data_IF_414308289137
#
_entry.id   IF_414308289137
#
_cell.length_a   1.000
_cell.length_b   1.000
_cell.length_c   1.000
_cell.angle_alpha   90.00
_cell.angle_beta   90.00
_cell.angle_gamma   90.00
#
_symmetry.space_group_name_H-M   'P 1'
#
loop_
_entity.id
_entity.type
_entity.pdbx_description
1 polymer ?
#
# COMPACT_ATOMS: atom_id res chain seq x y z
N UNK A 1 26.83 20.46 -0.35
CA UNK A 1 26.42 21.48 -0.28
C UNK A 1 25.31 21.56 0.95
N UNK A 2 25.06 22.96 1.33
CA UNK A 2 24.53 22.63 2.52
C UNK A 2 22.93 22.98 2.73
N UNK A 3 22.35 22.92 3.75
CA UNK A 3 20.88 23.27 3.93
C UNK A 3 20.85 24.44 3.53
N UNK A 4 21.49 25.97 3.49
CA UNK A 4 21.20 27.25 3.38
C UNK A 4 21.58 27.31 1.40
N UNK A 5 21.81 26.44 1.30
CA UNK A 5 22.21 26.10 -0.08
C UNK A 5 20.33 25.73 -1.10
N UNK A 6 20.10 25.00 -0.24
CA UNK A 6 19.03 24.32 -0.93
C UNK A 6 17.90 25.25 -0.46
N UNK A 7 17.37 26.46 0.54
CA UNK A 7 16.69 27.26 0.99
C UNK A 7 16.93 28.28 0.12
N UNK A 8 18.10 28.41 0.09
CA UNK A 8 18.27 29.67 -0.91
C UNK A 8 17.69 29.61 -3.03
N UNK A 9 18.06 28.24 -2.81
CA UNK A 9 17.61 27.77 -4.27
C UNK A 9 15.73 27.36 -4.37
N UNK A 10 15.36 27.19 -3.56
CA UNK A 10 14.18 27.22 -3.38
C UNK A 10 13.49 27.96 -3.40
N UNK A 11 13.76 29.33 -2.47
CA UNK A 11 13.47 30.94 -2.32
C UNK A 11 13.49 31.15 -3.38
N UNK A 12 14.41 31.14 -4.26
CA UNK A 12 14.62 31.36 -5.68
C UNK A 12 13.47 31.23 -6.86
N UNK A 13 13.61 29.86 -6.61
CA UNK A 13 12.64 28.79 -7.34
C UNK A 13 11.28 29.75 -7.47
N UNK A 14 10.79 29.41 -6.01
CA UNK A 14 9.47 30.12 -5.51
C UNK A 14 9.47 31.71 -5.91
N UNK A 15 10.22 32.21 -5.81
CA UNK A 15 10.21 33.49 -6.34
C UNK A 15 10.16 33.63 -7.66
N UNK A 16 11.02 32.99 -8.74
CA UNK A 16 10.25 32.82 -10.41
C UNK A 16 9.29 32.81 -10.52
N UNK A 17 8.73 31.98 -9.38
CA UNK A 17 7.21 31.27 -10.04
C UNK A 17 5.63 32.29 -8.89
N UNK A 18 6.52 33.37 -8.52
CA UNK A 18 5.43 34.16 -8.02
C UNK A 18 5.24 34.03 -6.96
N UNK A 19 5.47 32.78 -5.97
CA UNK A 19 4.51 32.23 -4.90
C UNK A 19 5.97 32.49 -3.73
N UNK A 20 5.65 31.88 -2.48
CA UNK A 20 6.28 32.09 -1.18
C UNK A 20 7.16 30.74 -1.34
N UNK A 21 8.12 30.52 -0.34
CA UNK A 21 9.02 29.06 0.06
C UNK A 21 8.09 28.91 1.07
N UNK A 22 7.63 27.67 0.78
CA UNK A 22 7.11 26.92 1.87
C UNK A 22 8.06 26.38 2.89
N UNK A 23 7.50 27.39 4.82
CA UNK A 23 8.56 27.19 5.59
C UNK A 23 8.34 25.60 6.31
N UNK A 24 6.82 24.54 5.77
CA UNK A 24 7.03 23.72 6.34
C UNK A 24 8.05 22.67 5.59
N UNK A 25 8.25 22.86 4.32
CA UNK A 25 9.59 22.43 3.40
C UNK A 25 10.52 22.31 4.03
N UNK A 26 11.02 23.14 3.84
CA UNK A 26 12.17 24.05 4.63
C UNK A 26 12.38 23.30 6.13
N UNK A 27 11.07 23.61 6.92
CA UNK A 27 11.70 22.80 8.22
C UNK A 27 11.95 21.14 8.17
N UNK A 28 11.32 20.46 7.33
CA UNK A 28 11.47 19.01 6.98
C UNK A 28 12.94 18.67 6.33
N UNK A 29 13.19 19.97 5.44
CA UNK A 29 14.52 19.70 4.86
C UNK A 29 15.70 19.73 5.71
N UNK A 30 15.82 19.85 6.83
CA UNK A 30 17.01 19.95 8.15
C UNK A 30 17.34 18.62 7.95
N UNK A 31 16.41 17.41 8.20
CA UNK A 31 16.98 16.30 8.36
C UNK A 31 17.27 15.55 7.16
N UNK A 32 18.29 16.21 6.22
CA UNK A 32 18.64 15.62 5.33
C UNK A 32 19.85 16.22 5.08
N UNK A 33 20.21 17.40 5.79
CA UNK A 33 21.72 18.31 5.92
C UNK A 33 22.14 17.80 7.52
N UNK A 34 23.63 17.44 7.43
CA UNK A 34 23.97 17.72 8.55
C UNK A 34 23.95 18.78 9.46
N UNK A 35 23.93 18.63 10.83
CA UNK A 35 24.16 19.92 11.64
C UNK A 35 24.89 20.32 11.88
N UNK A 36 25.87 21.99 11.78
CA UNK A 36 27.16 22.46 11.85
C UNK A 36 27.54 22.30 12.97
N UNK A 37 26.83 21.24 14.31
CA UNK A 37 27.87 21.14 15.14
C UNK A 37 28.92 20.56 15.83
N UNK A 38 29.36 19.84 14.27
CA UNK A 38 30.08 18.82 14.53
C UNK A 38 31.31 19.40 14.27
N UNK A 39 31.39 20.91 13.91
CA UNK A 39 33.05 21.59 14.08
C UNK A 39 33.21 22.03 15.54
N UNK A 40 33.91 20.98 15.98
CA UNK A 40 35.53 20.81 16.29
C UNK A 40 35.67 22.37 17.70
N UNK A 41 35.09 22.42 18.58
CA UNK A 41 35.04 23.06 19.74
C UNK A 41 33.89 22.91 20.95
N UNK A 42 34.77 21.48 21.96
CA UNK A 42 34.47 21.39 23.22
C UNK A 42 35.77 20.38 23.48
N UNK A 43 36.73 20.26 23.38
CA UNK A 43 37.83 19.76 24.09
C UNK A 43 37.56 20.36 25.65
N UNK A 44 36.94 19.41 26.32
CA UNK A 44 37.46 19.32 27.73
C UNK A 44 36.80 18.78 28.60
N UNK A 45 35.92 18.03 28.38
CA UNK A 45 34.43 17.02 29.15
C UNK A 45 34.30 15.63 28.22
N UNK A 46 34.95 15.44 27.17
CA UNK A 46 34.53 14.25 26.66
C UNK A 46 35.50 12.57 26.78
N UNK A 47 36.56 12.83 27.61
CA UNK A 47 37.47 11.81 27.73
C UNK A 47 37.22 10.82 28.74
N UNK A 48 36.39 11.74 29.65
CA UNK A 48 36.05 10.12 31.07
C UNK A 48 34.57 9.16 30.62
N UNK A 49 34.00 10.04 29.12
CA UNK A 49 32.97 9.11 28.79
C UNK A 49 33.25 8.45 27.94
N UNK A 50 33.94 8.16 26.94
CA UNK A 50 34.63 7.89 26.59
C UNK A 50 35.57 5.98 26.56
N UNK A 51 35.68 6.34 27.83
CA UNK A 51 36.87 4.71 28.33
C UNK A 51 35.55 4.31 28.77
N UNK A 52 34.48 4.64 29.24
CA UNK A 52 33.46 3.64 29.90
C UNK A 52 32.09 2.99 28.45
N UNK A 53 32.55 3.85 27.34
CA UNK A 53 31.37 3.12 25.99
C UNK A 53 32.40 2.59 25.14
N UNK A 54 33.34 1.83 25.81
CA UNK A 54 34.27 0.70 24.42
C UNK A 54 34.08 -0.48 25.22
N UNK A 55 32.66 -0.62 25.39
CA UNK A 55 32.58 -1.95 25.94
C UNK A 55 31.06 -2.63 25.41
N UNK A 56 30.35 -1.65 24.12
CA UNK A 56 29.31 -2.36 24.26
C UNK A 56 29.39 -2.74 22.91
N UNK A 57 29.22 -3.76 22.11
CA UNK A 57 28.81 -4.59 20.57
C UNK A 57 28.46 -3.70 19.49
N UNK A 58 29.04 -3.21 18.44
CA UNK A 58 28.46 -2.45 17.59
C UNK A 58 27.55 -2.73 17.03
N UNK A 59 25.94 -2.53 16.61
CA UNK A 59 25.28 -2.22 16.07
C UNK A 59 25.30 -2.02 14.71
N UNK A 60 24.84 -2.89 13.79
CA UNK A 60 25.35 -1.72 12.24
C UNK A 60 24.54 -1.01 11.74
N UNK A 61 25.62 0.09 12.23
CA UNK A 61 24.76 1.83 11.57
C UNK A 61 23.96 1.33 9.87
N UNK A 62 22.68 0.91 9.63
CA UNK A 62 21.70 1.33 8.98
C UNK A 62 21.25 2.28 9.04
N UNK A 63 21.36 3.55 8.84
CA UNK A 63 20.91 4.85 8.93
C UNK A 63 19.75 4.55 8.08
N UNK A 64 18.26 4.68 8.56
CA UNK A 64 16.97 4.47 8.04
C UNK A 64 16.74 5.46 6.79
N UNK A 65 16.01 4.91 6.03
CA UNK A 65 16.03 5.49 4.68
C UNK A 65 15.32 6.80 4.82
N UNK A 66 15.77 7.85 4.83
CA UNK A 66 14.76 9.31 4.87
C UNK A 66 13.72 9.55 3.69
N UNK A 67 12.53 9.40 3.97
CA UNK A 67 11.68 9.67 3.05
C UNK A 67 11.34 11.59 3.72
N UNK A 68 11.23 12.28 2.67
CA UNK A 68 10.96 13.33 2.68
C UNK A 68 9.26 13.21 2.98
N UNK A 69 8.25 13.70 3.87
CA UNK A 69 7.00 13.73 3.97
C UNK A 69 6.39 14.99 3.92
N UNK A 70 5.42 15.19 3.16
CA UNK A 70 4.98 16.60 3.11
C UNK A 70 3.17 16.16 2.91
N UNK A 71 3.09 15.49 4.06
CA UNK A 71 1.56 14.76 3.89
C UNK A 71 0.15 16.30 3.85
N UNK A 72 -0.53 15.88 3.26
CA UNK A 72 -1.88 17.07 2.65
C UNK A 72 -2.81 17.38 3.88
N UNK A 73 -2.54 16.05 5.27
CA UNK A 73 -4.08 15.74 5.27
C UNK A 73 -3.81 15.29 7.10
N UNK A 74 -2.85 16.15 7.38
CA UNK A 74 -2.18 16.11 9.20
C UNK A 74 -3.65 17.45 9.88
N UNK A 75 -4.50 17.02 10.90
CA UNK A 75 -4.89 17.84 11.91
C UNK A 75 -4.42 19.86 11.72
N UNK A 76 -3.62 19.83 11.81
CA UNK A 76 -2.75 20.80 11.97
C UNK A 76 -2.83 21.78 9.91
N UNK A 77 -2.51 20.85 9.17
CA UNK A 77 -2.44 20.81 7.82
C UNK A 77 -3.53 21.42 6.83
N UNK A 78 -4.61 21.63 7.43
CA UNK A 78 -6.09 21.60 6.57
C UNK A 78 -5.85 22.81 5.39
N UNK A 79 -4.94 23.63 5.84
CA UNK A 79 -4.87 25.17 5.44
C UNK A 79 -3.61 24.94 4.39
N UNK A 80 -2.90 23.97 4.36
CA UNK A 80 -1.45 23.83 3.94
C UNK A 80 -1.35 22.87 2.83
N UNK A 81 -2.27 22.43 1.83
CA UNK A 81 -2.14 21.23 0.99
C UNK A 81 -1.12 21.70 -0.49
N UNK A 82 0.12 20.97 -0.43
CA UNK A 82 0.97 21.23 -1.58
C UNK A 82 0.47 21.36 -3.04
N UNK A 83 0.33 22.20 -3.55
CA UNK A 83 -0.03 22.70 -4.55
C UNK A 83 0.85 22.53 -6.07
N UNK A 84 0.31 22.81 -7.32
CA UNK A 84 0.87 22.10 -8.89
C UNK A 84 2.25 23.14 -8.63
N UNK A 85 1.60 24.15 -9.04
CA UNK A 85 2.93 25.46 -8.82
C UNK A 85 4.39 25.13 -7.64
N UNK A 86 3.87 25.13 -6.08
CA UNK A 86 5.18 24.85 -5.49
C UNK A 86 5.70 23.29 -5.57
N UNK A 87 4.92 22.32 -5.82
CA UNK A 87 5.89 20.71 -6.46
C UNK A 87 6.60 21.40 -7.49
N UNK A 88 6.44 22.23 -8.56
CA UNK A 88 7.08 22.46 -9.51
C UNK A 88 8.72 23.20 -8.97
N UNK A 89 8.55 24.72 -7.89
CA UNK A 89 9.60 25.00 -7.41
C UNK A 89 9.89 24.16 -6.67
N UNK A 90 9.26 23.20 -5.78
CA UNK A 90 10.13 21.71 -4.92
C UNK A 90 11.11 20.98 -6.00
N UNK A 91 10.80 20.59 -6.79
CA UNK A 91 11.30 19.91 -7.75
C UNK A 91 12.67 20.19 -8.29
N UNK A 92 12.61 21.52 -8.75
CA UNK A 92 13.57 22.53 -9.34
C UNK A 92 14.64 22.64 -8.57
N UNK A 93 14.39 22.93 -7.02
CA UNK A 93 15.06 22.87 -6.34
C UNK A 93 15.74 21.81 -5.98
N UNK A 94 15.42 20.64 -5.54
CA UNK A 94 15.83 19.61 -5.52
C UNK A 94 16.75 19.20 -6.62
N UNK A 95 16.61 19.33 -8.10
CA UNK A 95 17.10 18.74 -9.29
C UNK A 95 18.48 19.89 -9.21
N UNK A 96 18.25 21.30 -8.97
CA UNK A 96 19.91 22.07 -8.34
C UNK A 96 20.69 21.67 -6.97
N UNK A 97 20.11 21.21 -6.71
CA UNK A 97 20.41 20.84 -4.76
C UNK A 97 21.33 19.57 -4.38
N UNK A 98 20.92 18.38 -5.32
CA UNK A 98 20.98 17.68 -4.96
C UNK A 98 21.49 16.97 -3.59
N UNK A 99 20.56 16.37 -2.74
CA UNK A 99 20.08 16.39 -1.07
C UNK A 99 20.08 14.84 -1.31
N UNK A 100 21.40 14.82 -0.53
CA UNK A 100 22.05 13.65 -0.35
C UNK A 100 21.56 12.66 0.81
N UNK A 101 21.31 11.74 0.26
CA UNK A 101 20.28 10.59 0.99
C UNK A 101 18.41 10.95 1.07
N UNK A 102 18.01 11.48 -0.07
CA UNK A 102 16.84 11.81 -0.34
C UNK A 102 16.44 10.61 -0.92
N UNK A 103 16.03 9.29 -0.37
CA UNK A 103 15.68 8.42 -0.67
C UNK A 103 14.00 8.03 -1.37
N UNK A 104 12.96 8.89 -0.60
CA UNK A 104 11.33 8.75 -0.53
C UNK A 104 10.99 10.20 -0.25
N UNK A 105 10.22 10.04 -1.32
CA UNK A 105 9.34 11.24 -1.60
C UNK A 105 7.50 10.69 -1.56
N UNK A 106 7.56 11.15 0.41
CA UNK A 106 5.87 11.46 0.18
C UNK A 106 5.03 12.69 -0.11
N UNK A 107 4.03 13.04 -0.58
CA UNK A 107 3.49 13.93 -1.31
C UNK A 107 1.68 13.29 -1.35
N UNK A 108 1.70 12.11 -0.68
CA UNK A 108 -0.30 11.64 -0.36
C UNK A 108 -1.59 13.29 -0.16
N UNK A 109 -2.02 13.18 -0.28
CA UNK A 109 -3.24 13.93 -0.07
C UNK A 109 -3.01 15.62 0.11
N UNK A 110 -2.12 15.65 -1.16
CA UNK A 110 -2.25 17.11 -1.68
C UNK A 110 -3.24 17.71 -2.52
N UNK A 111 -3.01 18.56 -3.32
CA UNK A 111 -3.58 19.23 -4.42
C UNK A 111 -2.81 19.24 -5.70
N UNK A 112 -2.49 18.01 -5.90
CA UNK A 112 -1.37 18.16 -7.17
C UNK A 112 -2.22 17.42 -8.39
N UNK A 113 -2.11 17.44 -9.34
CA UNK A 113 -2.65 17.49 -11.25
C UNK A 113 -3.99 18.10 -11.50
N UNK A 114 -5.09 17.77 -11.56
CA UNK A 114 -5.85 18.52 -12.59
C UNK A 114 -6.98 19.12 -11.35
N UNK A 115 -7.95 19.63 -11.56
CA UNK A 115 -8.10 20.80 -11.02
C UNK A 115 -10.11 19.84 -11.80
N UNK A 116 -10.64 18.87 -10.57
CA UNK A 116 -11.65 18.42 -10.84
C UNK A 116 -13.26 19.96 -10.74
N UNK A 117 -13.29 20.85 -11.90
CA UNK A 117 -14.17 21.47 -11.97
C UNK A 117 -15.61 21.54 -11.40
N UNK A 118 -15.45 21.82 -9.83
CA UNK A 118 -17.30 21.13 -9.23
C UNK A 118 -18.16 22.02 -10.25
N UNK A 119 -18.02 22.61 -11.10
CA UNK A 119 -19.08 23.47 -12.10
C UNK A 119 -20.27 22.32 -12.83
N UNK A 120 -20.10 21.62 -12.66
CA UNK A 120 -21.37 20.12 -13.66
C UNK A 120 -22.14 20.62 -13.46
N UNK A 121 -22.27 20.83 -12.07
CA UNK A 121 -23.80 20.87 -10.91
C UNK A 121 -24.22 21.76 -10.56
N UNK A 122 -24.61 22.74 -10.41
CA UNK A 122 -24.69 24.06 -9.70
C UNK A 122 -24.54 25.44 -9.81
N UNK A 123 -24.23 25.68 -10.87
CA UNK A 123 -24.92 27.41 -11.58
C UNK A 123 -25.97 27.80 -12.18
N UNK A 124 -26.46 27.45 -11.38
CA UNK A 124 -27.63 28.62 -11.04
C UNK A 124 -27.58 29.21 -9.76
N UNK A 125 -27.44 30.63 -9.83
CA UNK A 125 -28.06 31.87 -8.88
C UNK A 125 -27.10 32.01 -7.56
N UNK A 126 -26.10 32.44 -7.84
CA UNK A 126 -25.30 33.42 -6.92
C UNK A 126 -24.38 34.15 -6.78
N UNK A 127 -24.36 35.48 -7.56
CA UNK A 127 -23.20 36.52 -7.98
C UNK A 127 -22.55 36.49 -6.46
N UNK A 128 -21.15 36.43 -6.31
CA UNK A 128 -20.50 37.10 -5.40
C UNK A 128 -18.91 37.12 -6.13
N UNK A 129 -18.56 38.38 -6.90
CA UNK A 129 -17.42 38.52 -7.51
C UNK A 129 -16.31 38.84 -5.78
N UNK A 130 -15.40 37.93 -5.83
CA UNK A 130 -14.10 38.19 -4.38
C UNK A 130 -13.69 38.12 -5.66
N UNK A 131 -12.33 39.48 -5.91
CA UNK A 131 -11.39 40.01 -6.57
C UNK A 131 -10.23 39.13 -5.78
N UNK A 132 -9.77 38.25 -6.50
CA UNK A 132 -8.58 37.45 -6.31
C UNK A 132 -7.55 38.02 -7.41
N UNK A 133 -7.18 39.24 -7.22
CA UNK A 133 -6.44 40.09 -8.11
C UNK A 133 -5.11 39.47 -8.44
N UNK A 134 -4.12 38.26 -7.94
CA UNK A 134 -2.92 38.23 -8.04
C UNK A 134 -2.24 36.44 -8.24
N UNK A 135 -3.46 35.53 -8.50
CA UNK A 135 -3.08 34.72 -8.43
C UNK A 135 -3.27 34.12 -10.28
N UNK A 136 -1.54 33.60 -10.60
CA UNK A 136 -0.81 32.92 -11.59
C UNK A 136 -2.11 31.89 -12.34
N UNK A 137 -2.97 31.73 -13.61
CA UNK A 137 -3.77 30.81 -13.57
C UNK A 137 -3.16 29.48 -13.39
N UNK A 138 -3.29 28.64 -11.57
CA UNK A 138 -2.94 27.00 -11.61
C UNK A 138 -2.86 26.12 -12.15
N UNK A 139 -4.63 26.02 -13.45
CA UNK A 139 -4.62 25.60 -14.79
C UNK A 139 -3.25 25.65 -15.86
N UNK A 140 -2.39 26.34 -15.50
CA UNK A 140 -1.07 25.92 -16.40
C UNK A 140 -0.16 25.50 -16.24
N UNK A 141 0.09 24.80 -14.59
CA UNK A 141 1.00 24.41 -14.21
C UNK A 141 0.45 22.93 -14.21
N UNK A 142 -0.65 22.32 -14.16
CA UNK A 142 -1.12 21.31 -14.18
C UNK A 142 -0.21 19.93 -14.64
N UNK A 143 0.09 19.86 -16.23
CA UNK A 143 0.71 18.97 -16.99
C UNK A 143 2.58 19.35 -16.68
N UNK A 144 2.74 20.44 -15.93
CA UNK A 144 4.17 20.98 -15.49
C UNK A 144 4.41 20.00 -14.43
N UNK A 145 3.40 19.81 -13.49
CA UNK A 145 3.51 19.01 -12.32
C UNK A 145 3.98 17.56 -12.69
N UNK A 146 3.20 17.14 -13.37
CA UNK A 146 3.64 15.42 -13.91
C UNK A 146 4.95 15.44 -14.17
N UNK A 147 5.28 16.82 -15.49
CA UNK A 147 6.54 16.75 -16.07
C UNK A 147 7.33 17.31 -15.51
N UNK A 148 7.13 17.87 -14.33
CA UNK A 148 8.56 17.85 -13.44
C UNK A 148 8.29 16.90 -12.48
N UNK A 149 8.24 16.27 -12.00
CA UNK A 149 8.24 15.05 -11.26
C UNK A 149 8.78 14.36 -12.42
N UNK A 150 8.41 14.18 -13.54
CA UNK A 150 9.04 13.18 -14.52
C UNK A 150 10.45 13.41 -14.50
N UNK A 151 10.55 14.87 -15.12
CA UNK A 151 12.62 14.91 -14.98
C UNK A 151 13.10 14.88 -13.64
N UNK A 152 12.51 14.85 -12.68
CA UNK A 152 12.94 14.68 -11.44
C UNK A 152 13.43 13.02 -11.28
N UNK A 153 12.26 12.34 -11.75
CA UNK A 153 13.22 10.81 -11.41
C UNK A 153 13.73 10.56 -12.37
N UNK A 154 13.95 11.33 -13.81
CA UNK A 154 15.17 10.84 -14.82
C UNK A 154 16.55 11.26 -14.53
N UNK A 155 17.53 10.59 -14.48
CA UNK A 155 19.25 10.68 -14.14
C UNK A 155 19.38 11.82 -15.20
N UNK A 156 20.55 12.43 -14.55
CA UNK A 156 20.96 13.37 -15.70
C UNK A 156 22.09 13.62 -15.89
N UNK A 157 23.77 13.74 -16.39
CA UNK A 157 24.79 13.43 -16.03
C UNK A 157 25.08 15.08 -14.93
N UNK A 158 24.08 15.93 -14.46
CA UNK A 158 24.20 17.40 -13.16
C UNK A 158 23.48 16.54 -12.01
N UNK A 159 22.69 15.47 -12.35
CA UNK A 159 22.08 15.28 -11.32
C UNK A 159 21.81 13.95 -11.37
N UNK A 160 21.95 12.67 -10.44
CA UNK A 160 21.98 11.14 -9.76
C UNK A 160 20.92 10.95 -8.93
N UNK A 161 18.83 10.86 -9.63
CA UNK A 161 18.27 10.44 -8.96
C UNK A 161 18.55 9.53 -7.90
N UNK A 162 18.00 9.72 -6.49
CA UNK A 162 18.32 8.50 -5.74
C UNK A 162 17.15 8.31 -4.96
N UNK A 163 15.71 8.88 -5.93
CA UNK A 163 14.17 8.49 -5.30
C UNK A 163 13.71 7.06 -5.37
N UNK A 164 13.87 6.33 -4.37
CA UNK A 164 13.31 4.71 -5.10
C UNK A 164 11.76 4.54 -4.63
N UNK A 165 11.35 5.53 -3.53
CA UNK A 165 10.04 5.57 -3.24
C UNK A 165 9.52 6.61 -3.48
N UNK A 166 7.90 6.64 -4.41
CA UNK A 166 7.08 7.92 -4.61
C UNK A 166 6.01 7.32 -4.25
N UNK A 167 5.25 8.35 -3.33
CA UNK A 167 3.85 8.22 -2.96
C UNK A 167 3.23 9.52 -3.14
N UNK A 168 1.99 9.36 -4.35
CA UNK A 168 1.51 10.39 -4.61
C UNK A 168 0.11 10.02 -4.32
N UNK A 169 -0.48 9.51 -3.64
CA UNK A 169 -1.55 8.63 -3.24
C UNK A 169 -2.72 10.29 -2.93
N UNK A 170 -3.82 9.76 -3.54
CA UNK A 170 -4.95 11.26 -3.20
C UNK A 170 -5.00 12.31 -3.43
N UNK A 171 -4.26 12.55 -4.65
CA UNK A 171 -4.11 13.28 -5.43
C UNK A 171 -5.05 13.65 -6.26
N UNK A 172 -4.93 14.41 -7.15
CA UNK A 172 -5.94 14.49 -8.75
C UNK A 172 -4.84 14.65 -10.02
N UNK A 173 -3.95 13.41 -9.78
CA UNK A 173 -3.83 13.07 -10.97
C UNK A 173 -4.38 12.13 -12.24
N UNK A 174 -4.45 12.98 -13.27
CA UNK A 174 -5.29 12.38 -14.22
C UNK A 174 -4.59 11.75 -15.26
N UNK A 175 -5.10 11.56 -16.54
CA UNK A 175 -4.98 10.09 -17.08
C UNK A 175 -2.95 11.23 -18.16
N UNK A 176 -3.19 12.15 -18.27
CA UNK A 176 -2.09 12.68 -19.10
C UNK A 176 -1.05 12.99 -18.09
N UNK A 177 -0.99 13.09 -16.98
CA UNK A 177 -0.37 12.91 -15.84
C UNK A 177 -0.13 11.48 -15.39
N UNK A 178 -0.27 11.08 -15.54
CA UNK A 178 -0.17 9.39 -15.40
C UNK A 178 1.08 8.91 -17.15
N UNK A 179 0.31 9.51 -17.87
CA UNK A 179 1.33 9.14 -19.08
C UNK A 179 2.29 9.62 -19.43
N UNK A 180 2.63 11.31 -18.68
CA UNK A 180 3.73 12.00 -18.89
C UNK A 180 4.79 11.15 -17.65
N UNK A 181 4.20 11.33 -16.15
CA UNK A 181 5.11 10.04 -15.50
C UNK A 181 5.50 8.90 -16.04
N UNK A 182 4.32 8.43 -16.53
CA UNK A 182 4.98 6.78 -16.94
C UNK A 182 6.22 6.64 -18.14
N UNK A 183 6.14 7.45 -19.49
CA UNK A 183 6.88 8.05 -20.64
C UNK A 183 8.55 8.43 -19.93
N UNK A 184 8.29 9.36 -18.43
CA UNK A 184 9.39 9.41 -17.97
C UNK A 184 10.55 8.77 -17.35
N UNK A 185 9.72 7.77 -16.52
CA UNK A 185 9.95 6.33 -16.08
C UNK A 185 10.50 5.58 -17.03
N UNK A 186 10.36 4.90 -18.38
CA UNK A 186 10.17 4.14 -19.38
C UNK A 186 11.30 4.93 -20.01
N UNK A 187 11.71 6.32 -20.65
CA UNK A 187 12.91 6.65 -21.04
C UNK A 187 14.50 6.74 -19.82
N UNK A 188 14.11 6.76 -18.33
CA UNK A 188 14.46 6.19 -17.53
C UNK A 188 15.19 5.05 -17.55
N UNK A 189 14.32 4.29 -17.68
CA UNK A 189 14.52 2.69 -17.37
C UNK A 189 15.04 2.40 -16.77
N UNK A 190 15.82 1.47 -16.58
CA UNK A 190 16.96 0.41 -15.17
C UNK A 190 17.79 1.39 -14.80
N UNK A 191 18.14 3.13 -15.24
CA UNK A 191 18.73 3.66 -14.82
C UNK A 191 18.42 4.57 -13.83
N UNK A 192 16.80 4.34 -13.70
CA UNK A 192 16.03 5.08 -12.64
C UNK A 192 16.10 4.01 -11.03
N UNK A 193 16.44 4.69 -10.02
CA UNK A 193 16.16 3.77 -8.65
C UNK A 193 14.86 4.00 -8.35
N UNK A 194 13.88 4.54 -8.74
CA UNK A 194 12.65 4.47 -8.25
C UNK A 194 11.51 2.74 -8.42
N UNK A 195 11.63 2.01 -7.60
CA UNK A 195 11.25 0.51 -7.01
C UNK A 195 9.55 0.85 -6.80
N UNK A 196 9.66 1.84 -5.82
CA UNK A 196 7.70 2.12 -4.99
C UNK A 196 7.06 3.13 -5.96
N UNK A 197 5.94 2.90 -6.35
CA UNK A 197 5.07 4.00 -6.76
C UNK A 197 3.54 3.66 -6.41
N UNK A 198 3.23 4.94 -5.94
CA UNK A 198 1.86 4.66 -5.01
C UNK A 198 0.81 5.66 -5.99
N UNK A 199 0.23 5.37 -6.52
CA UNK A 199 -0.78 6.34 -7.29
C UNK A 199 -2.31 6.18 -6.35
N UNK A 200 -2.61 5.71 -5.58
CA UNK A 200 -3.76 4.83 -5.23
C UNK A 200 -4.66 6.59 -4.86
N UNK A 201 -5.99 6.24 -5.61
CA UNK A 201 -6.95 7.28 -5.01
C UNK A 201 -6.68 8.59 -6.25
N UNK A 202 -6.02 8.20 -7.20
CA UNK A 202 -6.20 9.26 -8.23
C UNK A 202 -6.91 9.23 -9.74
N UNK A 203 -7.66 10.11 -10.14
CA UNK A 203 -8.27 9.72 -11.59
C UNK A 203 -7.57 9.50 -12.69
N UNK A 204 -6.91 8.70 -12.60
CA UNK A 204 -6.10 8.49 -13.98
C UNK A 204 -6.72 8.03 -14.92
N UNK A 205 -7.79 6.82 -15.07
CA UNK A 205 -8.88 6.86 -16.10
C UNK A 205 -8.10 5.73 -17.18
N UNK A 206 -9.15 5.47 -17.76
CA UNK A 206 -8.27 4.28 -18.92
C UNK A 206 -6.95 4.52 -19.41
N UNK A 207 -7.12 5.99 -19.94
CA UNK A 207 -5.74 6.49 -20.93
C UNK A 207 -4.95 6.12 -20.05
N UNK A 208 -5.09 6.30 -18.39
CA UNK A 208 -3.34 6.23 -17.70
C UNK A 208 -3.58 4.87 -17.32
N UNK A 209 -4.59 4.07 -17.19
CA UNK A 209 -4.47 2.88 -17.37
C UNK A 209 -3.76 1.96 -18.24
N UNK A 210 -3.71 2.32 -19.31
CA UNK A 210 -2.99 1.48 -20.44
C UNK A 210 -1.39 2.20 -20.54
N UNK A 211 -1.13 3.56 -19.99
CA UNK A 211 -0.28 3.57 -20.10
C UNK A 211 0.61 3.27 -18.81
N UNK A 212 0.56 3.54 -17.67
CA UNK A 212 0.99 1.92 -16.73
C UNK A 212 0.66 0.42 -17.49
N UNK A 213 -0.21 0.06 -18.23
CA UNK A 213 0.31 -1.43 -19.14
C UNK A 213 1.20 -1.49 -19.79
N UNK A 214 1.76 0.17 -20.27
CA UNK A 214 2.54 -0.11 -21.78
C UNK A 214 4.04 -0.17 -20.77
N UNK A 215 4.01 0.83 -19.92
CA UNK A 215 5.30 0.64 -19.00
C UNK A 215 5.77 -0.84 -18.41
N UNK A 216 4.57 -1.37 -17.60
CA UNK A 216 4.87 -2.72 -17.09
C UNK A 216 5.49 -3.89 -18.09
N UNK A 217 5.06 -3.28 -19.59
CA UNK A 217 5.08 -4.47 -20.49
C UNK A 217 6.76 -4.09 -20.90
N UNK A 218 7.22 -3.20 -20.54
CA UNK A 218 8.63 -2.63 -21.10
C UNK A 218 9.91 -3.96 -20.57
N UNK A 219 10.54 -3.95 -20.52
CA UNK A 219 12.28 -4.99 -20.35
C UNK A 219 13.07 -4.10 -19.19
N UNK A 220 12.44 -2.66 -19.38
CA UNK A 220 13.62 -1.59 -18.55
C UNK A 220 12.65 -1.31 -17.38
N UNK A 221 11.42 -2.07 -17.15
CA UNK A 221 10.65 -1.64 -16.04
C UNK A 221 11.28 -1.43 -14.92
N UNK A 222 11.47 -0.34 -14.01
CA UNK A 222 12.59 -0.25 -12.90
C UNK A 222 11.36 -0.77 -11.61
N UNK A 223 10.11 -0.74 -11.73
CA UNK A 223 9.14 -1.02 -10.35
C UNK A 223 9.06 -2.05 -10.15
N UNK A 224 9.55 -2.15 -8.56
CA UNK A 224 9.14 -3.74 -7.81
C UNK A 224 7.52 -3.32 -7.07
N UNK A 225 7.30 -2.28 -6.29
CA UNK A 225 5.55 -2.33 -6.39
C UNK A 225 5.35 -0.90 -6.69
N UNK A 226 3.74 -1.31 -6.96
CA UNK A 226 2.56 -0.29 -8.23
C UNK A 226 1.58 -0.51 -6.94
N UNK A 227 0.84 0.60 -6.93
CA UNK A 227 -0.28 0.61 -6.09
C UNK A 227 -0.72 1.63 -7.05
N UNK A 228 -1.81 1.16 -7.50
CA UNK A 228 -3.29 1.99 -9.05
C UNK A 228 -4.33 1.96 -8.09
N UNK A 229 -4.42 0.80 -6.98
CA UNK A 229 -6.04 1.01 -6.44
C UNK A 229 -7.08 2.24 -6.34
N UNK A 230 -8.11 2.30 -6.44
CA UNK A 230 -9.03 3.55 -6.59
C UNK A 230 -8.74 4.61 -7.93
N UNK A 231 -8.24 3.89 -9.05
CA UNK A 231 -7.73 5.21 -9.82
C UNK A 231 -8.39 5.23 -11.05
N UNK A 232 -9.87 4.51 -11.00
CA UNK A 232 -10.97 4.76 -12.14
C UNK A 232 -10.51 3.79 -13.35
N UNK A 233 -9.48 2.51 -13.19
CA UNK A 233 -9.36 1.77 -13.79
C UNK A 233 -10.34 0.60 -14.17
N UNK A 234 -10.94 0.38 -16.00
CA UNK A 234 -11.70 0.06 -16.01
C UNK A 234 -11.09 -1.58 -16.30
N UNK A 235 -12.30 -2.60 -16.86
CA UNK A 235 -11.97 -3.77 -17.49
C UNK A 235 -10.85 -4.20 -18.82
N UNK A 236 -11.02 -3.18 -19.25
CA UNK A 236 -9.93 -3.30 -20.49
C UNK A 236 -8.41 -2.77 -20.01
N UNK A 237 -8.37 -2.14 -19.15
CA UNK A 237 -6.80 -1.71 -18.28
C UNK A 237 -6.26 -3.14 -17.70
N UNK A 238 -7.50 -3.83 -16.51
CA UNK A 238 -6.98 -4.66 -15.85
C UNK A 238 -6.53 -5.85 -17.14
N UNK A 239 -7.44 -5.99 -17.77
CA UNK A 239 -6.81 -6.84 -19.36
C UNK A 239 -5.26 -6.19 -19.61
N UNK A 240 -5.08 -5.58 -19.84
CA UNK A 240 -3.71 -4.78 -20.31
C UNK A 240 -2.84 -5.18 -19.17
N UNK A 241 -2.54 -4.64 -18.14
CA UNK A 241 -1.94 -4.79 -17.49
C UNK A 241 -1.63 -6.18 -17.14
N UNK A 242 -2.72 -7.22 -17.12
CA UNK A 242 -2.28 -8.62 -16.77
C UNK A 242 -1.93 -9.39 -18.18
N UNK A 243 -1.88 -8.29 -19.81
CA UNK A 243 -1.22 -8.99 -20.63
C UNK A 243 0.47 -8.85 -20.13
N UNK A 244 0.54 -7.85 -19.73
CA UNK A 244 1.75 -6.79 -19.69
C UNK A 244 2.67 -7.76 -18.31
N UNK A 245 2.18 -8.12 -17.22
CA UNK A 245 2.53 -8.87 -16.37
C UNK A 245 2.84 -10.41 -16.61
N UNK A 246 2.72 -10.47 -18.05
CA UNK A 246 3.23 -11.90 -18.35
C UNK A 246 4.96 -12.24 -18.54
N UNK A 247 5.31 -11.11 -19.15
CA UNK A 247 6.37 -11.03 -19.21
C UNK A 247 7.02 -10.08 -18.43
N UNK A 248 6.91 -9.22 -17.54
CA UNK A 248 7.26 -8.42 -16.51
C UNK A 248 7.86 -9.24 -15.83
N UNK A 249 9.28 -8.72 -15.00
CA UNK A 249 10.10 -9.43 -14.35
C UNK A 249 10.92 -8.82 -13.37
N UNK A 250 10.11 -7.44 -12.90
CA UNK A 250 10.10 -6.92 -12.28
C UNK A 250 9.62 -6.50 -10.70
N UNK A 251 8.06 -6.63 -11.32
CA UNK A 251 6.86 -5.99 -10.65
C UNK A 251 6.91 -7.14 -9.78
N UNK A 252 7.40 -7.44 -7.79
CA UNK A 252 6.75 -8.30 -6.67
C UNK A 252 5.62 -7.72 -6.22
N UNK A 253 5.15 -6.71 -6.43
CA UNK A 253 3.81 -6.22 -5.31
C UNK A 253 2.68 -5.10 -6.25
N UNK A 254 1.77 -5.54 -6.68
CA UNK A 254 0.39 -5.29 -7.04
C UNK A 254 -1.05 -4.71 -6.56
N UNK A 255 -1.66 -3.41 -6.14
CA UNK A 255 -2.44 -3.64 -6.07
C UNK A 255 -3.53 -2.75 -7.28
N UNK A 256 -4.58 -3.57 -7.41
CA UNK A 256 -5.65 -3.11 -8.39
C UNK A 256 -7.14 -3.22 -7.49
N UNK A 257 -7.04 -2.25 -6.58
CA UNK A 257 -8.86 -2.59 -6.01
C UNK A 257 -9.15 -1.56 -6.46
N UNK A 258 -10.39 -1.91 -6.30
CA UNK A 258 -11.94 -1.18 -6.93
C UNK A 258 -12.15 -0.19 -8.07
N UNK A 259 -11.60 -1.25 -9.03
CA UNK A 259 -11.76 -1.07 -10.76
C UNK A 259 -13.24 -0.72 -10.58
N UNK A 260 -13.58 0.33 -11.73
CA UNK A 260 -14.55 -0.03 -12.66
C UNK A 260 -15.09 -1.33 -13.66
N UNK A 261 -15.56 -2.15 -12.68
CA UNK A 261 -16.32 -3.42 -13.44
C UNK A 261 -17.70 -2.98 -13.31
N UNK A 262 -18.21 -3.33 -15.25
CA UNK A 262 -19.61 -2.57 -14.99
C UNK A 262 -20.37 -4.24 -15.73
N UNK A 263 -19.21 -5.14 -15.94
CA UNK A 263 -19.56 -6.35 -16.37
C UNK A 263 -19.81 -8.00 -15.10
N UNK A 264 -20.42 -8.54 -15.40
CA UNK A 264 -20.54 -9.93 -14.55
C UNK A 264 -19.89 -10.41 -15.20
N UNK A 265 -18.86 -11.26 -16.14
CA UNK A 265 -18.26 -12.15 -17.10
C UNK A 265 -17.27 -12.78 -16.48
N UNK A 266 -17.04 -11.47 -15.63
CA UNK A 266 -15.49 -11.51 -14.78
C UNK A 266 -14.04 -11.65 -15.72
N UNK A 267 -14.07 -11.33 -17.02
CA UNK A 267 -13.21 -11.29 -17.87
C UNK A 267 -11.96 -11.16 -16.76
N UNK A 268 -11.82 -10.05 -17.01
CA UNK A 268 -10.50 -9.21 -15.86
C UNK A 268 -10.10 -10.60 -15.37
N UNK A 269 -10.79 -11.39 -14.40
CA UNK A 269 -10.50 -12.19 -13.34
C UNK A 269 -9.77 -13.31 -14.16
N UNK A 270 -10.01 -13.37 -15.06
CA UNK A 270 -10.15 -14.61 -16.09
C UNK A 270 -8.49 -14.49 -16.71
N UNK A 271 -8.18 -13.10 -17.17
CA UNK A 271 -6.54 -12.80 -17.66
C UNK A 271 -6.31 -13.16 -16.56
N UNK A 272 -6.65 -12.20 -15.31
CA UNK A 272 -5.43 -12.36 -14.42
C UNK A 272 -5.30 -13.67 -13.68
N UNK A 273 -5.59 -14.23 -13.53
CA UNK A 273 -5.91 -15.92 -13.27
C UNK A 273 -4.25 -16.55 -14.30
N UNK A 274 -5.00 -16.22 -15.81
CA UNK A 274 -4.02 -16.80 -16.74
C UNK A 274 -2.78 -16.27 -16.19
N UNK A 275 -2.25 -14.84 -16.05
CA UNK A 275 -1.15 -14.22 -16.11
C UNK A 275 -0.34 -14.72 -14.77
N UNK A 276 -1.57 -14.78 -13.81
CA UNK A 276 -0.54 -15.57 -12.39
C UNK A 276 0.15 -17.15 -12.90
N UNK A 277 -1.21 -17.86 -13.70
CA UNK A 277 -0.27 -19.05 -14.15
C UNK A 277 1.26 -19.25 -14.66
N UNK A 278 1.56 -18.06 -15.34
CA UNK A 278 2.67 -17.68 -15.81
C UNK A 278 3.89 -17.01 -15.22
N UNK A 279 3.29 -15.90 -14.67
CA UNK A 279 4.12 -15.12 -13.60
C UNK A 279 4.60 -15.70 -12.65
N UNK A 280 5.87 -15.74 -12.26
CA UNK A 280 6.96 -16.27 -11.24
C UNK A 280 7.65 -15.54 -10.26
N UNK A 281 7.23 -13.92 -10.34
CA UNK A 281 8.06 -12.73 -9.78
C UNK A 281 6.89 -12.15 -8.66
N UNK A 282 6.06 -12.39 -9.43
CA UNK A 282 4.69 -11.07 -8.40
C UNK A 282 4.85 -12.16 -7.24
N UNK A 283 4.70 -11.85 -6.32
CA UNK A 283 4.82 -11.84 -4.73
C UNK A 283 3.55 -11.57 -3.95
N UNK A 284 3.19 -10.15 -4.45
CA UNK A 284 1.80 -9.72 -3.85
C UNK A 284 0.80 -8.90 -4.49
N UNK A 285 -0.21 -9.55 -4.59
CA UNK A 285 -1.54 -9.18 -5.62
C UNK A 285 -2.97 -8.78 -4.47
N UNK A 286 -3.42 -7.63 -4.82
CA UNK A 286 -4.60 -7.25 -4.39
C UNK A 286 -6.15 -6.62 -5.37
N UNK A 287 -6.41 -7.89 -5.17
CA UNK A 287 -7.88 -7.78 -5.83
C UNK A 287 -9.23 -7.32 -4.84
N UNK A 288 -9.19 -6.51 -4.24
CA UNK A 288 -9.99 -6.06 -3.33
C UNK A 288 -11.18 -4.95 -4.22
N UNK A 289 -12.63 -5.87 -3.56
CA UNK A 289 -13.51 -4.85 -4.52
C UNK A 289 -13.78 -4.78 -5.87
N UNK A 290 -13.30 -6.31 -6.52
CA UNK A 290 -13.51 -6.29 -7.93
C UNK A 290 -15.11 -7.05 -8.35
N UNK A 291 -15.83 -6.82 -7.05
CA UNK A 291 -17.07 -7.50 -7.26
C UNK A 291 -17.40 -9.08 -7.49
N UNK A 292 -16.31 -10.09 -7.57
CA UNK A 292 -15.70 -11.04 -7.29
C UNK A 292 -16.88 -12.07 -6.78
N UNK A 293 -17.19 -12.72 -7.56
CA UNK A 293 -18.22 -13.72 -7.23
C UNK A 293 -17.49 -15.35 -6.76
N UNK A 294 -18.46 -16.48 -6.41
CA UNK A 294 -17.82 -17.91 -6.05
C UNK A 294 -17.11 -18.12 -7.73
N UNK A 295 -17.63 -17.87 -9.02
CA UNK A 295 -16.95 -18.59 -10.35
C UNK A 295 -15.84 -17.90 -10.10
N UNK A 296 -15.26 -16.43 -10.40
CA UNK A 296 -14.40 -15.79 -10.30
C UNK A 296 -13.01 -16.28 -9.44
N UNK A 297 -13.78 -16.95 -7.67
CA UNK A 297 -12.68 -17.04 -6.93
C UNK A 297 -12.06 -18.68 -7.21
N UNK A 298 -13.06 -18.97 -7.89
CA UNK A 298 -12.74 -21.11 -8.31
C UNK A 298 -11.99 -21.08 -9.79
N UNK A 299 -12.33 -20.18 -10.34
CA UNK A 299 -11.11 -19.82 -11.62
C UNK A 299 -9.76 -19.17 -11.03
N UNK A 300 -10.09 -18.19 -10.29
CA UNK A 300 -8.31 -18.04 -9.51
C UNK A 300 -7.96 -19.19 -8.69
N UNK A 301 -8.43 -20.01 -7.81
CA UNK A 301 -8.15 -20.98 -7.35
C UNK A 301 -7.56 -22.10 -8.14
N UNK A 302 -8.37 -22.48 -9.54
CA UNK A 302 -7.89 -23.41 -10.19
C UNK A 302 -6.27 -22.70 -10.97
N UNK A 303 -6.30 -21.64 -11.70
CA UNK A 303 -5.14 -20.81 -12.12
C UNK A 303 -3.90 -20.85 -11.15
N UNK A 304 -4.37 -20.60 -9.61
CA UNK A 304 -2.95 -20.64 -9.08
C UNK A 304 -2.55 -21.68 -8.32
N UNK A 305 -3.29 -23.06 -8.59
CA UNK A 305 -2.51 -24.01 -7.93
C UNK A 305 -1.05 -24.30 -9.33
N UNK A 306 -0.81 -23.62 -10.27
CA UNK A 306 0.36 -23.97 -11.00
C UNK A 306 1.42 -23.01 -10.47
N UNK A 307 0.61 -21.87 -9.80
CA UNK A 307 1.59 -20.30 -9.54
C UNK A 307 2.39 -21.17 -8.33
N UNK A 308 3.84 -20.50 -8.15
CA UNK A 308 4.60 -21.17 -7.04
C UNK A 308 5.29 -19.48 -6.76
N UNK A 309 5.06 -18.75 -7.02
CA UNK A 309 5.91 -17.55 -6.72
C UNK A 309 4.69 -16.34 -5.10
N UNK A 310 3.32 -16.63 -5.62
CA UNK A 310 2.33 -15.47 -4.40
C UNK A 310 2.90 -16.01 -3.42
N UNK A 311 2.71 -15.26 -2.78
CA UNK A 311 2.48 -14.92 -0.85
C UNK A 311 1.76 -14.81 -0.33
N UNK A 312 1.46 -13.41 -1.12
CA UNK A 312 -0.21 -12.61 -0.58
C UNK A 312 -0.91 -12.48 -1.61
N UNK A 313 -1.90 -12.40 -1.33
CA UNK A 313 -3.16 -12.33 -1.76
C UNK A 313 -4.06 -12.11 -1.34
N UNK A 314 -5.13 -10.52 -1.91
CA UNK A 314 -5.96 -10.05 -1.40
C UNK A 314 -7.45 -9.94 -1.78
N UNK A 315 -8.11 -10.55 -1.29
CA UNK A 315 -9.81 -10.36 -2.14
C UNK A 315 -10.91 -9.72 -1.28
N UNK A 316 -10.78 -8.66 -0.41
CA UNK A 316 -11.28 -8.29 0.57
C UNK A 316 -12.67 -7.44 -0.39
N UNK A 317 -13.78 -7.53 0.61
CA UNK A 317 -14.72 -6.71 0.01
C UNK A 317 -15.32 -7.25 -1.64
N UNK A 318 -15.27 -8.62 -2.03
CA UNK A 318 -15.89 -9.17 -2.88
C UNK A 318 -17.43 -9.84 -2.95
N UNK A 319 -17.99 -10.78 -3.39
CA UNK A 319 -18.85 -11.35 -3.40
C UNK A 319 -18.93 -12.95 -3.55
N UNK A 320 -17.81 -13.36 -2.70
CA UNK A 320 -17.05 -14.08 -2.66
C UNK A 320 -18.19 -15.20 -1.68
N UNK A 321 -19.01 -16.01 -1.79
CA UNK A 321 -19.92 -17.23 -1.14
C UNK A 321 -18.75 -18.34 -0.75
N UNK A 322 -19.61 -19.12 0.04
CA UNK A 322 -19.48 -20.62 0.79
C UNK A 322 -18.85 -21.32 -0.53
N UNK A 323 -19.40 -21.53 -1.62
CA UNK A 323 -18.55 -22.06 -2.78
C UNK A 323 -17.04 -21.60 -3.14
N UNK A 324 -16.85 -20.75 -3.51
CA UNK A 324 -15.56 -19.63 -3.35
C UNK A 324 -14.89 -19.23 -2.92
N UNK A 325 -15.28 -19.51 -0.90
CA UNK A 325 -14.49 -19.54 -0.12
C UNK A 325 -13.68 -21.18 0.18
N UNK A 326 -14.92 -22.14 -0.53
CA UNK A 326 -14.41 -23.82 -0.49
C UNK A 326 -13.41 -23.69 -1.47
N UNK A 327 -13.31 -23.46 -2.27
CA UNK A 327 -12.88 -23.63 -3.29
C UNK A 327 -11.03 -23.40 -3.48
N UNK A 328 -11.13 -21.64 -2.81
CA UNK A 328 -9.91 -21.12 -2.27
C UNK A 328 -9.20 -21.78 -0.82
N UNK A 329 -9.77 -22.35 0.10
CA UNK A 329 -9.15 -23.28 0.95
C UNK A 329 -8.99 -24.66 0.76
N UNK A 330 -9.16 -25.02 -0.68
CA UNK A 330 -8.68 -25.94 -1.20
C UNK A 330 -7.44 -25.77 -1.84
N UNK A 331 -7.49 -24.73 -2.56
CA UNK A 331 -5.99 -24.06 -2.83
C UNK A 331 -4.91 -23.97 -2.27
N UNK A 332 -5.13 -23.62 -0.62
CA UNK A 332 -4.50 -23.55 0.29
C UNK A 332 -3.61 -24.60 0.57
N UNK A 333 -4.56 -25.69 0.58
CA UNK A 333 -3.85 -26.82 1.28
C UNK A 333 -2.99 -27.52 0.15
N UNK A 334 -2.89 -26.89 -0.96
CA UNK A 334 -1.86 -27.34 -2.27
C UNK A 334 -0.95 -26.49 -2.54
N UNK A 335 -1.10 -24.91 -2.11
CA UNK A 335 -0.17 -23.91 -2.48
C UNK A 335 0.84 -23.76 -2.13
N UNK A 336 1.82 -23.98 -2.46
CA UNK A 336 3.38 -24.26 -1.55
C UNK A 336 4.18 -22.93 -0.89
N UNK A 337 3.56 -21.65 -1.33
CA UNK A 337 4.14 -20.49 -1.08
C UNK A 337 3.04 -19.02 -0.62
N UNK A 338 1.79 -19.38 -0.70
CA UNK A 338 0.82 -18.86 -0.05
C UNK A 338 0.38 -18.57 1.41
N UNK A 339 1.32 -17.37 2.07
CA UNK A 339 1.35 -17.69 3.26
C UNK A 339 0.03 -16.52 3.79
N UNK A 340 -0.43 -15.10 3.26
CA UNK A 340 -0.95 -14.85 3.52
C UNK A 340 -2.19 -14.27 2.52
N UNK A 341 -3.64 -14.79 3.05
CA UNK A 341 -4.75 -14.74 2.57
C UNK A 341 -6.04 -13.58 3.57
N UNK A 342 -6.26 -12.50 2.52
CA UNK A 342 -7.51 -11.74 3.36
C UNK A 342 -8.69 -11.82 2.30
N UNK A 343 -9.98 -12.60 2.53
CA UNK A 343 -11.00 -12.41 2.29
C UNK A 343 -11.77 -11.86 3.21
N UNK A 344 -11.74 -10.79 3.91
CA UNK A 344 -12.41 -9.96 4.67
C UNK A 344 -13.75 -9.11 4.21
N UNK A 345 -14.83 -8.98 4.53
CA UNK A 345 -15.52 -8.08 3.88
C UNK A 345 -16.02 -9.24 2.79
N UNK A 346 -16.35 -10.54 2.60
CA UNK A 346 -17.22 -10.87 1.61
C UNK A 346 -18.59 -11.93 2.71
N UNK A 347 -18.92 -12.78 1.80
CA UNK A 347 -19.89 -13.48 2.30
C UNK A 347 -20.06 -14.95 2.20
N UNK A 348 -18.89 -15.28 2.98
CA UNK A 348 -18.67 -16.52 3.22
C UNK A 348 -19.55 -17.79 3.83
N UNK A 349 -19.85 -17.78 4.84
CA UNK A 349 -21.14 -18.21 5.66
C UNK A 349 -20.23 -19.42 6.56
N UNK A 350 -21.14 -20.06 7.29
CA UNK A 350 -20.10 -20.83 8.07
C UNK A 350 -19.91 -22.25 7.27
N UNK A 351 -20.64 -22.52 6.30
CA UNK A 351 -20.05 -23.50 5.42
C UNK A 351 -18.82 -23.51 4.98
N UNK A 352 -18.38 -22.03 3.87
CA UNK A 352 -17.23 -21.96 4.03
C UNK A 352 -16.23 -21.73 5.07
N UNK A 353 -16.39 -21.07 6.54
CA UNK A 353 -15.77 -21.06 7.53
C UNK A 353 -15.25 -22.35 8.17
N UNK A 354 -15.79 -23.49 7.65
CA UNK A 354 -15.67 -24.91 7.73
C UNK A 354 -14.58 -25.64 6.93
N UNK A 355 -14.81 -25.03 5.55
CA UNK A 355 -13.34 -25.23 4.97
C UNK A 355 -12.13 -24.63 5.12
N UNK A 356 -12.34 -23.00 5.94
CA UNK A 356 -10.74 -22.86 6.48
C UNK A 356 -10.62 -23.60 7.67
N UNK A 357 -11.44 -24.28 8.40
CA UNK A 357 -11.08 -25.14 9.36
C UNK A 357 -10.31 -26.22 9.28
N UNK A 358 -10.35 -26.98 8.24
CA UNK A 358 -9.99 -28.19 7.56
C UNK A 358 -8.47 -27.48 7.20
N UNK A 359 -8.36 -26.79 6.30
CA UNK A 359 -6.71 -25.98 6.24
C UNK A 359 -6.26 -25.56 7.84
N UNK A 360 -7.15 -24.77 8.48
CA UNK A 360 -6.44 -24.61 10.02
C UNK A 360 -5.61 -25.90 10.70
N UNK A 361 -6.69 -26.95 10.81
CA UNK A 361 -6.83 -28.18 11.29
C UNK A 361 -4.98 -29.20 10.64
N UNK A 362 -4.91 -28.74 9.30
CA UNK A 362 -3.80 -29.29 8.50
C UNK A 362 -2.44 -28.33 8.79
N UNK A 363 -2.79 -27.49 9.43
CA UNK A 363 -1.62 -25.97 9.77
C UNK A 363 -0.11 -26.02 9.37
N UNK A 364 0.16 -27.31 9.32
CA UNK A 364 1.66 -27.75 9.05
C UNK A 364 1.97 -27.93 7.49
N UNK A 365 0.83 -28.52 6.85
CA UNK A 365 0.97 -28.91 5.54
C UNK A 365 0.54 -27.78 4.68
N UNK A 366 0.62 -26.58 5.47
CA UNK A 366 0.33 -25.16 4.47
C UNK A 366 1.49 -23.77 4.61
N UNK A 367 1.90 -23.30 4.02
CA UNK A 367 2.64 -22.04 4.58
C UNK A 367 1.58 -20.87 4.93
N UNK A 368 0.60 -21.11 5.56
CA UNK A 368 -0.03 -19.66 5.68
C UNK A 368 0.32 -19.31 7.25
N UNK A 369 0.12 -18.05 7.37
CA UNK A 369 0.84 -17.25 8.05
C UNK A 369 -0.51 -16.42 8.53
N UNK A 370 -0.94 -16.07 7.47
CA UNK A 370 -1.92 -14.79 8.18
C UNK A 370 -3.41 -15.04 7.10
N UNK A 371 -3.94 -15.53 8.22
CA UNK A 371 -5.81 -15.39 7.68
C UNK A 371 -6.67 -14.41 8.32
N UNK A 372 -7.13 -13.21 7.40
CA UNK A 372 -8.54 -12.66 7.53
C UNK A 372 -9.60 -13.10 6.92
N UNK A 373 -10.54 -13.29 7.92
CA UNK A 373 -11.88 -13.44 7.46
C UNK A 373 -12.77 -12.45 8.09
N UNK A 374 -12.49 -11.40 8.39
CA UNK A 374 -13.39 -10.11 9.17
C UNK A 374 -14.44 -9.78 8.15
N UNK A 375 -16.00 -9.60 9.18
CA UNK A 375 -16.72 -9.04 8.55
C UNK A 375 -17.28 -10.04 7.38
N UNK A 376 -17.36 -11.43 7.47
CA UNK A 376 -17.30 -12.20 6.48
C UNK A 376 -18.79 -13.34 6.52
N UNK A 377 -19.49 -12.59 7.13
CA UNK A 377 -21.07 -13.30 7.58
C UNK A 377 -21.09 -15.02 8.70
N UNK A 378 -20.08 -15.03 9.42
CA UNK A 378 -20.12 -15.98 10.05
C UNK A 378 -20.37 -15.58 11.27
N UNK A 379 -21.30 -17.28 11.55
CA UNK A 379 -22.02 -17.17 13.16
C UNK A 379 -21.32 -17.85 13.61
N UNK A 380 -21.96 -18.13 15.29
CA UNK A 380 -20.99 -18.29 16.36
C UNK A 380 -20.60 -20.05 15.97
N UNK A 381 -21.56 -20.72 14.79
CA UNK A 381 -21.40 -22.10 14.62
C UNK A 381 -19.98 -22.10 13.21
N UNK A 382 -19.92 -21.03 12.69
CA UNK A 382 -18.94 -20.59 11.88
C UNK A 382 -17.65 -20.32 12.49
N UNK A 383 -17.77 -19.72 13.45
CA UNK A 383 -16.11 -19.37 14.54
C UNK A 383 -15.56 -20.47 15.16
N UNK A 384 -17.03 -21.06 15.72
CA UNK A 384 -16.55 -22.24 16.56
C UNK A 384 -16.01 -22.88 15.91
N UNK A 385 -15.86 -23.39 15.09
CA UNK A 385 -15.07 -24.36 13.93
C UNK A 385 -14.23 -23.93 13.57
N UNK A 386 -13.63 -22.77 13.05
CA UNK A 386 -12.30 -22.20 13.30
C UNK A 386 -11.69 -22.21 14.51
N UNK A 387 -12.15 -21.75 15.78
CA UNK A 387 -11.61 -22.10 17.08
C UNK A 387 -10.86 -23.44 17.43
N UNK A 388 -12.64 -24.55 17.02
CA UNK A 388 -12.13 -25.95 17.49
C UNK A 388 -10.44 -26.54 16.32
N UNK A 389 -10.85 -25.85 15.41
CA UNK A 389 -9.55 -26.64 14.18
C UNK A 389 -7.99 -25.76 15.33
N UNK A 390 -7.80 -24.67 15.80
CA UNK A 390 -6.71 -24.42 16.58
C UNK A 390 -6.95 -24.94 16.98
N UNK A 391 -7.67 -25.27 18.02
CA UNK A 391 -7.39 -25.66 19.42
C UNK A 391 -6.89 -27.46 19.45
N UNK A 392 -7.32 -27.98 18.28
CA UNK A 392 -6.58 -29.93 18.04
C UNK A 392 -6.39 -29.90 16.91
N UNK A 393 -5.17 -29.00 16.40
CA UNK A 393 -4.78 -29.14 15.61
C UNK A 393 -4.46 -30.78 15.07
N UNK A 394 -3.84 -31.46 13.87
CA UNK A 394 -3.56 -32.63 13.19
C UNK A 394 -2.47 -33.46 14.02
N UNK A 395 -1.41 -31.97 13.95
CA UNK A 395 -0.46 -32.72 14.61
C UNK A 395 0.53 -31.41 15.72
N UNK A 396 -0.10 -31.53 16.71
CA UNK A 396 -0.18 -30.92 17.93
C UNK A 396 1.46 -30.23 18.56
N UNK A 397 2.70 -31.53 18.04
CA UNK A 397 4.36 -31.15 18.45
C UNK A 397 4.84 -30.37 17.38
N UNK A 398 4.19 -30.74 15.97
CA UNK A 398 5.21 -30.11 14.98
C UNK A 398 4.67 -28.53 15.03
N UNK A 399 4.06 -27.98 15.85
CA UNK A 399 4.05 -26.49 16.19
C UNK A 399 2.96 -25.90 15.47
N UNK A 400 2.87 -24.62 15.28
CA UNK A 400 1.73 -23.68 13.82
C UNK A 400 2.92 -22.76 13.23
N UNK A 401 2.52 -22.56 12.01
CA UNK A 401 2.66 -21.82 11.25
C UNK A 401 1.78 -20.35 11.23
N UNK A 402 0.54 -20.21 11.28
CA UNK A 402 -0.37 -19.25 11.68
C UNK A 402 0.49 -18.33 12.82
N UNK A 403 0.58 -17.02 12.51
CA UNK A 403 0.79 -15.76 13.03
C UNK A 403 -0.09 -14.75 12.92
N UNK A 404 -1.19 -14.93 12.35
CA UNK A 404 -2.08 -13.56 12.69
C UNK A 404 -3.64 -14.39 11.88
N UNK A 405 -4.26 -14.52 12.71
CA UNK A 405 -5.99 -14.96 12.15
C UNK A 405 -6.83 -13.57 13.05
N UNK A 406 -7.59 -12.99 11.88
CA UNK A 406 -8.58 -11.79 11.99
C UNK A 406 -9.66 -12.37 11.83
N UNK A 407 -10.82 -12.04 12.68
CA UNK A 407 -12.06 -12.60 12.49
C UNK A 407 -13.23 -11.66 13.07
N UNK A 408 -12.46 -10.19 13.34
CA UNK A 408 -13.68 -9.79 13.92
C UNK A 408 -14.41 -9.44 13.08
N UNK A 409 -15.38 -8.80 13.37
CA UNK A 409 -16.80 -8.19 12.58
C UNK A 409 -17.72 -9.19 12.18
N UNK A 410 -17.68 -10.80 12.61
CA UNK A 410 -18.60 -11.73 12.97
C UNK A 410 -19.33 -11.64 13.94
N UNK A 411 -20.14 -13.01 14.29
CA UNK A 411 -21.08 -13.29 15.30
C UNK A 411 -20.42 -14.54 16.45
N UNK A 412 -19.63 -13.04 17.53
CA UNK A 412 -19.27 -14.10 18.73
C UNK A 412 -20.35 -14.53 19.54
N UNK A 413 -20.39 -15.92 19.75
CA UNK A 413 -21.04 -16.56 20.80
C UNK A 413 -20.98 -17.60 21.61
N UNK A 414 -21.91 -18.43 22.69
CA UNK A 414 -21.45 -19.43 23.27
C UNK A 414 -20.88 -20.57 23.36
N UNK A 415 -20.72 -20.70 21.94
CA UNK A 415 -20.20 -21.66 21.89
C UNK A 415 -18.56 -21.06 21.22
N UNK A 416 -18.49 -20.17 20.11
CA UNK A 416 -16.88 -19.92 20.12
C UNK A 416 -16.35 -19.06 21.08
N UNK A 417 -16.75 -18.40 21.79
CA UNK A 417 -16.40 -17.73 23.08
C UNK A 417 -15.30 -18.53 24.08
N UNK A 418 -15.89 -19.64 24.54
CA UNK A 418 -14.99 -20.36 25.57
C UNK A 418 -13.52 -20.90 25.23
N UNK A 419 -13.81 -21.17 23.68
CA UNK A 419 -13.30 -21.58 22.75
C UNK A 419 -11.70 -20.62 22.23
N UNK A 420 -12.12 -19.23 22.30
CA UNK A 420 -11.77 -18.24 21.63
C UNK A 420 -10.50 -17.82 23.15
N UNK A 421 -11.58 -17.82 24.26
CA UNK A 421 -10.96 -17.92 25.50
C UNK A 421 -9.43 -18.68 25.85
N UNK A 422 -9.63 -19.92 25.34
CA UNK A 422 -8.94 -21.30 25.43
C UNK A 422 -8.02 -20.94 24.84
N UNK A 423 -7.73 -19.98 23.61
CA UNK A 423 -6.91 -20.13 22.36
C UNK A 423 -5.96 -18.72 23.28
N UNK A 424 -6.48 -17.42 23.43
CA UNK A 424 -6.01 -16.46 23.96
C UNK A 424 -5.41 -16.57 25.50
N UNK A 425 -5.88 -17.30 26.14
CA UNK A 425 -4.97 -16.94 27.69
C UNK A 425 -3.96 -17.19 27.73
N UNK A 426 -3.24 -17.40 28.93
CA UNK A 426 -1.80 -17.16 29.33
C UNK A 426 -1.52 -18.98 29.28
N UNK A 427 -0.77 -19.71 28.36
CA UNK A 427 -0.66 -20.93 28.30
C UNK A 427 -1.62 -21.46 27.08
N UNK A 428 -2.50 -20.94 26.79
CA UNK A 428 -3.09 -20.97 25.41
C UNK A 428 -2.36 -21.44 24.54
N UNK A 429 -2.73 -22.33 23.30
CA UNK A 429 -1.96 -21.94 22.05
C UNK A 429 -1.65 -20.55 21.23
N UNK A 430 -2.54 -19.82 20.99
CA UNK A 430 -1.98 -18.10 20.52
C UNK A 430 -0.76 -17.81 21.61
N UNK A 431 -1.00 -17.69 22.64
CA UNK A 431 0.12 -16.83 23.67
C UNK A 431 1.57 -17.74 23.19
N UNK A 432 1.08 -18.85 23.61
CA UNK A 432 2.15 -19.70 23.34
C UNK A 432 3.09 -19.30 21.68
N UNK A 433 2.39 -19.43 20.47
CA UNK A 433 2.80 -19.50 19.25
C UNK A 433 2.99 -18.19 18.44
N UNK A 434 2.42 -17.03 20.19
CA UNK A 434 2.59 -15.49 19.56
C UNK A 434 1.65 -15.40 18.15
N UNK A 435 0.63 -15.32 18.57
CA UNK A 435 -0.55 -15.50 17.27
C UNK A 435 -1.35 -14.05 17.19
N UNK A 436 -0.80 -13.26 16.24
CA UNK A 436 -1.75 -11.76 16.79
C UNK A 436 -3.02 -12.34 16.47
N UNK A 437 -4.31 -11.32 17.14
CA UNK A 437 -5.70 -11.51 16.98
C UNK A 437 -6.43 -10.00 16.68
N UNK A 438 -7.63 -9.86 16.41
CA UNK A 438 -8.82 -8.47 16.26
C UNK A 438 -9.49 -8.88 17.27
N UNK A 439 -9.21 -9.96 18.02
CA UNK A 439 -10.41 -9.95 19.63
C UNK A 439 -9.76 -10.45 20.11
N UNK A 440 -9.87 -9.93 21.25
CA UNK A 440 -9.43 -10.27 22.55
C UNK A 440 -10.89 -10.83 23.68
N UNK A 441 -11.08 -12.14 24.26
CA UNK A 441 -11.80 -12.85 25.01
C UNK A 441 -11.44 -12.37 26.28
N UNK A 442 -12.70 -11.70 27.31
CA UNK A 442 -12.51 -11.36 28.83
C UNK A 442 -13.83 -12.44 29.47
N UNK A 443 -13.38 -13.07 30.48
CA UNK A 443 -14.29 -13.58 31.21
C UNK A 443 -15.19 -12.81 32.09
N UNK A 444 -16.28 -12.44 32.36
CA UNK A 444 -16.64 -11.55 33.19
C UNK A 444 -18.11 -12.17 33.69
N UNK A 445 -18.57 -12.43 35.07
CA UNK A 445 -19.50 -13.00 35.57
C UNK A 445 -20.37 -14.48 34.67
N UNK A 446 -18.82 -15.32 34.81
CA UNK A 446 -18.92 -16.38 34.23
C UNK A 446 -19.39 -16.83 33.04
N UNK A 447 -19.88 -15.83 32.45
CA UNK A 447 -19.92 -15.70 30.68
C UNK A 447 -18.76 -15.26 29.93
N UNK A 448 -17.88 -15.67 28.83
CA UNK A 448 -16.91 -15.19 28.13
C UNK A 448 -17.66 -14.15 27.10
N UNK A 449 -17.26 -12.58 27.09
CA UNK A 449 -17.07 -11.56 26.08
C UNK A 449 -15.98 -11.43 25.35
N UNK A 450 -16.50 -11.50 24.31
CA UNK A 450 -14.82 -10.67 23.15
C UNK A 450 -15.21 -9.49 22.42
N UNK A 451 -14.44 -8.48 22.95
CA UNK A 451 -13.91 -7.32 22.29
C UNK A 451 -13.15 -7.63 21.16
N UNK A 452 -13.05 -5.82 20.48
CA UNK A 452 -12.13 -5.91 19.62
C UNK A 452 -10.75 -5.20 20.11
N UNK A 453 -9.64 -5.71 19.12
CA UNK A 453 -8.53 -4.69 19.38
C UNK A 453 -7.44 -4.55 18.05
N UNK A 454 -7.23 -3.60 18.56
CA UNK A 454 -5.91 -3.43 17.38
C UNK A 454 -4.72 -4.20 16.92
N UNK A 455 -4.25 -4.65 15.53
CA UNK A 455 -3.69 -5.64 15.20
C UNK A 455 -2.12 -4.91 14.34
N UNK A 456 -1.30 -5.30 14.05
CA UNK A 456 -0.05 -4.50 13.18
C UNK A 456 0.12 -5.10 12.37
N UNK A 457 0.19 -6.38 12.10
CA UNK A 457 0.21 -7.21 11.05
C UNK A 457 -0.42 -6.62 9.41
N UNK A 458 -1.11 -5.27 9.46
CA UNK A 458 -1.84 -4.97 8.21
C UNK A 458 -1.53 -3.83 7.46
N UNK A 459 -0.41 -3.44 7.05
CA UNK A 459 0.32 -2.52 6.68
C UNK A 459 0.28 -1.87 5.07
N UNK A 460 0.67 -3.23 4.39
CA UNK A 460 0.58 -2.88 3.20
C UNK A 460 -0.86 -2.74 2.03
N UNK A 461 -1.07 -2.20 1.35
CA UNK A 461 -2.45 -1.84 1.32
C UNK A 461 -3.65 -1.84 2.22
N UNK A 462 -3.61 -1.12 3.37
CA UNK A 462 -4.63 -0.88 3.96
C UNK A 462 -5.72 0.32 3.96
N UNK A 463 -6.68 0.27 3.23
CA UNK A 463 -7.36 1.07 2.90
C UNK A 463 -7.36 2.12 4.32
N UNK A 464 -7.23 3.41 3.96
CA UNK A 464 -7.64 3.85 5.29
C UNK A 464 -8.96 3.60 5.81
N UNK A 465 -9.16 3.48 7.25
CA UNK A 465 -10.16 3.20 7.81
C UNK A 465 -11.24 4.28 7.45
N UNK A 466 -12.46 3.56 6.98
CA UNK A 466 -13.27 4.37 6.35
C UNK A 466 -13.86 5.22 7.89
#
# INVERSE_FOLDING_TARGET
MSLQDFVHNYEMESLQLGITARRDVIQRMVEFFPSSEDDGLSSSFQETSQALAARRPKKSDERPEVVLVLAGNTREGFHHRLRNIQLVALTNALHKSLVPGLVGLDLRYNHLGEQEDASGQLEAESGGEEDDEDGRDEREFLLDTASSLGRLLQPTPAYACQIAALNLQGNRLGSESCRLLCTALDAAGTASPLRRLNLNGNPLGPAGGHAIAALLGTSTCPLQELDVGNTDLDVSNLIAIAQSLRVNRSLEALNLDNPIVRTKEEEAIQYIGKMLQVNRVLTSLSLAKHQMTDHGAQVLAERLLDNRALRRLVLRANRIGSTGASALAALLLHHPTLAEFDLSANRIGDAGAKAFATVLRGNMATPLQVLSLCCTSLTDDGLAALAAACLKPQNPEAGSRLRCLLLWGNIFGPKTSPLVLELCQPGGRFHEYGVETDFLPCLTDDEVLVAHQETQHFPTFASPKR
#
